data_IF_060424814658
#
_entry.id   IF_060424814658
#
_cell.length_a   1.000
_cell.length_b   1.000
_cell.length_c   1.000
_cell.angle_alpha   90.00
_cell.angle_beta   90.00
_cell.angle_gamma   90.00
#
_symmetry.space_group_name_H-M   'P 1'
#
loop_
_entity.id
_entity.type
_entity.pdbx_description
1 polymer ?
#
# COMPACT_ATOMS: atom_id res chain seq x y z
N UNK A 1 -16.04 -8.91 -14.09
CA UNK A 1 -16.94 -8.34 -13.39
C UNK A 1 -16.55 -7.38 -12.84
N UNK A 2 -17.24 -6.28 -12.80
CA UNK A 2 -17.06 -5.29 -12.18
C UNK A 2 -18.26 -5.52 -11.04
N UNK A 3 -17.98 -5.15 -9.78
CA UNK A 3 -19.36 -5.08 -8.76
C UNK A 3 -19.66 -4.00 -8.41
N UNK A 4 -18.76 -2.96 -8.51
CA UNK A 4 -19.24 -1.59 -7.64
C UNK A 4 -17.51 -0.70 -7.66
N UNK A 5 -18.01 0.44 -8.20
CA UNK A 5 -16.99 1.49 -8.15
C UNK A 5 -17.60 2.57 -7.54
N UNK A 6 -16.68 3.82 -6.77
CA UNK A 6 -16.79 4.94 -5.96
C UNK A 6 -15.76 5.53 -6.56
N UNK A 7 -16.17 7.17 -6.92
CA UNK A 7 -15.12 7.84 -7.14
C UNK A 7 -15.18 8.91 -5.95
N UNK A 8 -14.16 9.14 -5.44
CA UNK A 8 -13.22 9.97 -4.67
C UNK A 8 -14.46 11.36 -4.49
N UNK A 9 -14.74 11.80 -3.58
CA UNK A 9 -15.32 13.24 -3.45
C UNK A 9 -14.11 14.49 -3.19
N UNK A 10 -13.81 14.97 -4.29
CA UNK A 10 -13.21 15.88 -3.63
C UNK A 10 -11.74 15.65 -2.47
N UNK A 11 -11.01 16.49 -1.44
CA UNK A 11 -9.45 15.81 -0.66
C UNK A 11 -10.19 15.47 0.15
N UNK A 12 -11.63 14.30 0.02
CA UNK A 12 -11.45 12.97 1.29
C UNK A 12 -10.64 11.94 1.12
N UNK A 13 -10.21 11.05 2.21
CA UNK A 13 -9.23 9.96 2.47
C UNK A 13 -10.09 8.84 1.27
N UNK A 14 -9.37 7.84 0.56
CA UNK A 14 -9.12 6.96 0.12
C UNK A 14 -9.94 5.52 0.62
N UNK A 15 -10.10 5.78 1.93
CA UNK A 15 -11.20 4.86 2.48
C UNK A 15 -12.57 4.40 3.30
N UNK A 16 -12.96 6.10 2.64
CA UNK A 16 -13.92 6.39 3.11
C UNK A 16 -15.13 5.60 2.44
N UNK A 17 -15.73 4.78 3.19
CA UNK A 17 -17.17 4.16 2.66
C UNK A 17 -15.78 3.10 2.03
N UNK A 18 -14.90 2.32 2.12
CA UNK A 18 -14.51 1.36 2.00
C UNK A 18 -15.15 0.09 2.45
N UNK A 19 -15.48 0.41 3.44
CA UNK A 19 -15.77 -1.03 4.51
C UNK A 19 -17.71 -1.43 3.80
N UNK A 20 -18.19 -0.56 3.46
CA UNK A 20 -19.33 -0.55 2.82
C UNK A 20 -19.58 -0.91 1.12
N UNK A 21 -18.42 -0.43 0.57
CA UNK A 21 -18.13 -0.69 -0.57
C UNK A 21 -18.01 -1.82 -0.94
N UNK A 22 -16.95 -2.71 0.13
CA UNK A 22 -16.93 -4.36 0.02
C UNK A 22 -17.58 -4.93 0.40
N UNK A 23 -18.59 -4.89 1.42
CA UNK A 23 -19.65 -5.65 1.60
C UNK A 23 -20.34 -5.76 0.44
N UNK A 24 -20.86 -4.77 0.02
CA UNK A 24 -21.75 -4.51 -1.26
C UNK A 24 -21.00 -5.66 -2.76
N UNK A 25 -19.66 -5.21 -2.63
CA UNK A 25 -18.90 -5.79 -4.13
C UNK A 25 -19.07 -7.39 -3.37
N UNK A 26 -18.54 -7.91 -2.22
CA UNK A 26 -18.75 -9.23 -1.76
C UNK A 26 -19.95 -10.10 -2.01
N UNK A 27 -21.50 -9.54 -1.81
CA UNK A 27 -22.65 -9.54 -1.96
C UNK A 27 -22.88 -10.00 -3.52
N UNK A 28 -22.73 -8.86 -4.38
CA UNK A 28 -22.78 -8.95 -5.65
C UNK A 28 -22.02 -10.54 -6.18
N UNK A 29 -20.58 -10.39 -5.81
CA UNK A 29 -20.11 -11.11 -6.17
C UNK A 29 -20.23 -12.88 -5.88
N UNK A 30 -20.77 -12.86 -4.61
CA UNK A 30 -21.54 -14.24 -4.56
C UNK A 30 -22.87 -14.49 -4.97
N UNK A 31 -23.84 -13.36 -5.58
CA UNK A 31 -24.27 -13.55 -5.63
C UNK A 31 -24.35 -14.30 -7.24
N UNK A 32 -23.56 -13.60 -8.04
CA UNK A 32 -22.41 -14.15 -9.30
C UNK A 32 -22.00 -15.89 -9.21
N UNK A 33 -21.68 -15.94 -7.80
CA UNK A 33 -20.96 -17.63 -7.57
C UNK A 33 -19.53 -17.10 -7.44
N UNK A 34 -19.20 -16.45 -6.86
CA UNK A 34 -17.82 -16.50 -6.19
C UNK A 34 -17.93 -17.11 -4.83
N UNK A 35 -16.86 -18.24 -4.72
CA UNK A 35 -17.07 -18.90 -3.56
C UNK A 35 -17.35 -20.48 -4.30
N UNK A 36 -17.54 -20.21 -5.22
CA UNK A 36 -18.39 -21.88 -5.91
C UNK A 36 -19.67 -22.03 -5.59
N UNK A 37 -19.85 -23.23 -5.85
CA UNK A 37 -21.75 -23.60 -5.78
C UNK A 37 -22.41 -23.82 -4.18
N UNK A 38 -20.85 -24.00 -3.59
CA UNK A 38 -21.72 -24.59 -2.23
C UNK A 38 -21.02 -23.26 -1.59
N UNK A 39 -20.75 -22.29 -2.10
CA UNK A 39 -20.12 -20.88 -1.31
C UNK A 39 -18.85 -21.59 -0.39
N UNK A 40 -18.61 -22.29 -0.38
CA UNK A 40 -17.04 -22.76 0.58
C UNK A 40 -15.84 -22.00 -0.27
N UNK A 41 -15.55 -22.18 -1.55
CA UNK A 41 -13.88 -21.29 -1.87
C UNK A 41 -13.68 -20.27 -1.46
N UNK A 42 -12.08 -20.14 -1.39
CA UNK A 42 -11.77 -18.73 -1.28
C UNK A 42 -11.99 -17.85 -2.00
N UNK A 43 -12.64 -16.59 -1.15
CA UNK A 43 -12.51 -15.05 -1.61
C UNK A 43 -11.35 -14.11 -1.29
N UNK A 44 -11.14 -13.94 -2.05
CA UNK A 44 -9.20 -13.10 -1.43
C UNK A 44 -9.69 -11.44 -2.01
N UNK A 45 -10.14 -10.54 -0.86
CA UNK A 45 -10.17 -9.17 -1.41
C UNK A 45 -8.21 -8.73 -1.17
N UNK A 46 -8.31 -8.03 -2.04
CA UNK A 46 -6.43 -7.22 -2.26
C UNK A 46 -7.02 -5.30 -2.47
N UNK A 47 -6.31 -5.07 -1.30
CA UNK A 47 -6.13 -3.22 -1.25
C UNK A 47 -4.48 -3.00 -1.11
N UNK A 48 -4.44 -1.59 -1.15
CA UNK A 48 -3.30 -1.10 -0.85
C UNK A 48 -3.34 -0.31 0.62
N UNK A 49 -1.78 0.30 0.62
CA UNK A 49 -1.84 0.84 2.33
C UNK A 49 -3.18 2.11 2.47
N UNK A 50 -3.78 2.62 1.76
CA UNK A 50 -4.49 3.59 1.97
C UNK A 50 -5.75 2.71 2.49
N UNK A 51 -6.49 1.65 2.42
CA UNK A 51 -7.39 0.99 2.92
C UNK A 51 -6.92 0.04 4.13
N UNK A 52 -5.90 0.41 4.27
CA UNK A 52 -5.13 -0.21 5.91
C UNK A 52 -6.13 0.10 6.83
N UNK A 53 -7.36 -0.03 7.47
CA UNK A 53 -8.01 -0.19 8.57
C UNK A 53 -8.31 -0.95 9.30
N UNK A 54 -9.34 -0.97 10.35
CA UNK A 54 -9.78 -1.72 11.14
C UNK A 54 -11.09 -1.83 10.75
N UNK A 55 -11.87 -0.94 9.71
CA UNK A 55 -13.23 -1.00 9.43
C UNK A 55 -13.34 -1.79 8.19
N UNK A 56 -11.99 -1.88 7.39
CA UNK A 56 -12.42 -2.42 6.00
C UNK A 56 -11.81 -4.30 6.67
N UNK A 57 -10.66 -4.80 6.97
CA UNK A 57 -10.28 -5.34 7.98
C UNK A 57 -11.64 -6.54 8.22
N UNK A 58 -12.30 -5.62 9.04
CA UNK A 58 -13.13 -6.37 10.23
C UNK A 58 -14.45 -7.00 8.81
N UNK A 59 -14.97 -5.88 8.40
CA UNK A 59 -16.00 -6.01 7.09
C UNK A 59 -15.33 -7.22 6.15
N UNK A 60 -14.27 -7.37 5.75
CA UNK A 60 -13.71 -8.89 5.00
C UNK A 60 -14.01 -9.73 5.96
N UNK A 61 -13.55 -9.92 6.99
CA UNK A 61 -13.67 -10.77 8.33
C UNK A 61 -14.93 -11.36 8.09
N UNK A 62 -15.92 -10.40 8.45
CA UNK A 62 -17.62 -10.69 8.94
C UNK A 62 -18.07 -11.16 7.29
N UNK A 63 -17.35 -10.86 6.13
CA UNK A 63 -18.51 -11.45 5.06
C UNK A 63 -17.76 -12.49 4.10
N UNK A 64 -16.74 -13.16 5.82
CA UNK A 64 -15.95 -14.50 5.07
C UNK A 64 -14.86 -14.77 3.90
N UNK A 65 -14.15 -13.87 3.68
CA UNK A 65 -13.42 -12.83 2.60
C UNK A 65 -11.92 -12.87 3.16
N UNK A 66 -11.29 -13.20 3.12
CA UNK A 66 -9.68 -13.31 3.35
C UNK A 66 -9.02 -12.53 2.87
N UNK A 67 -7.97 -11.25 3.18
CA UNK A 67 -7.57 -10.48 2.97
C UNK A 67 -6.14 -10.27 2.85
N UNK A 68 -5.46 -9.49 1.95
CA UNK A 68 -3.75 -8.95 1.71
C UNK A 68 -4.09 -8.01 1.55
N UNK A 69 -3.55 -6.91 2.41
CA UNK A 69 -3.50 -5.54 2.50
C UNK A 69 -2.18 -5.14 2.41
N UNK A 70 -1.70 -4.31 2.15
CA UNK A 70 -0.13 -3.93 2.74
C UNK A 70 -0.12 -2.90 4.09
N UNK A 71 0.06 -3.15 5.00
CA UNK A 71 0.23 -2.51 6.06
C UNK A 71 0.92 -1.57 6.28
N UNK A 72 0.40 -0.51 6.84
CA UNK A 72 1.41 0.92 7.11
C UNK A 72 2.20 1.00 7.93
N UNK A 73 3.30 1.02 8.38
CA UNK A 73 4.36 1.23 9.11
C UNK A 73 4.60 1.99 10.37
N UNK A 74 3.46 2.07 10.88
CA UNK A 74 2.72 3.02 11.95
C UNK A 74 3.25 2.81 13.53
N UNK A 75 3.70 3.46 14.56
CA UNK A 75 4.20 3.37 15.73
C UNK A 75 3.34 2.12 16.35
N UNK A 76 2.48 1.60 16.05
CA UNK A 76 1.82 0.40 16.90
C UNK A 76 2.56 -0.91 15.56
N UNK A 77 2.23 -0.38 14.51
CA UNK A 77 2.43 -1.74 13.68
C UNK A 77 4.44 -1.91 13.94
N UNK A 78 5.04 -1.13 13.81
CA UNK A 78 6.49 -1.03 14.57
C UNK A 78 6.56 -2.05 15.99
N UNK A 79 5.90 -1.54 16.58
CA UNK A 79 5.81 -1.88 18.06
C UNK A 79 5.75 -3.88 18.52
N UNK A 80 4.50 -3.87 17.68
CA UNK A 80 4.35 -5.04 17.49
C UNK A 80 5.05 -6.00 16.77
N UNK A 81 5.95 -5.96 15.63
CA UNK A 81 6.69 -6.51 14.90
C UNK A 81 7.87 -6.65 15.60
N UNK A 82 8.08 -5.14 16.85
CA UNK A 82 9.86 -5.36 17.59
C UNK A 82 9.37 -6.26 19.04
N UNK A 83 8.04 -6.52 19.13
CA UNK A 83 7.73 -7.63 19.90
C UNK A 83 7.68 -9.11 20.30
N UNK A 84 8.05 -9.52 17.98
CA UNK A 84 7.86 -10.78 17.92
C UNK A 84 9.69 -11.55 18.20
N UNK A 85 9.72 -12.79 18.92
CA UNK A 85 10.84 -13.46 19.45
C UNK A 85 11.44 -13.64 18.11
N UNK A 86 12.96 -13.48 18.08
CA UNK A 86 13.79 -13.99 17.29
C UNK A 86 13.61 -15.54 16.63
N UNK A 87 13.02 -15.88 17.59
CA UNK A 87 12.68 -17.27 17.67
C UNK A 87 11.58 -17.83 17.04
N UNK A 88 10.30 -16.76 17.39
CA UNK A 88 8.59 -16.73 16.38
C UNK A 88 9.01 -16.81 15.02
N UNK A 89 9.97 -16.61 14.38
CA UNK A 89 9.91 -15.63 13.19
C UNK A 89 10.53 -17.45 12.34
N UNK A 90 9.59 -17.34 10.96
CA UNK A 90 9.45 -18.55 9.88
C UNK A 90 10.34 -17.85 8.94
N UNK A 91 11.58 -18.18 8.43
CA UNK A 91 12.24 -18.21 7.43
C UNK A 91 11.33 -18.70 6.35
N UNK A 92 11.43 -17.67 5.36
CA UNK A 92 10.74 -18.01 3.76
C UNK A 92 12.14 -18.69 2.94
N UNK A 93 11.96 -19.66 2.51
CA UNK A 93 12.99 -19.93 1.04
C UNK A 93 12.56 -19.56 -0.12
N UNK A 94 13.42 -19.24 -1.02
CA UNK A 94 13.72 -18.35 -1.72
C UNK A 94 14.31 -19.20 -2.56
N UNK A 95 13.58 -19.52 -3.44
CA UNK A 95 13.95 -20.86 -4.55
C UNK A 95 14.86 -20.67 -5.35
N UNK A 96 15.18 -19.45 -5.69
CA UNK A 96 15.99 -18.81 -6.80
C UNK A 96 17.05 -17.33 -5.88
N UNK A 97 17.18 -17.29 -4.56
CA UNK A 97 18.19 -16.54 -4.03
C UNK A 97 18.89 -16.36 -4.34
N UNK A 98 19.64 -14.82 -4.84
CA UNK A 98 20.76 -14.33 -5.03
C UNK A 98 21.36 -14.03 -3.62
N UNK A 99 22.46 -15.05 -3.36
CA UNK A 99 22.94 -14.06 -2.28
C UNK A 99 24.33 -13.37 -2.31
N UNK A 100 24.26 -12.01 -2.05
CA UNK A 100 25.39 -11.25 -1.38
C UNK A 100 26.33 -12.27 -0.76
N UNK A 101 27.62 -12.46 -1.41
CA UNK A 101 28.99 -13.00 -0.85
C UNK A 101 29.54 -11.79 0.02
N UNK A 102 29.87 -11.35 1.44
CA UNK A 102 29.99 -11.36 2.22
C UNK A 102 31.22 -10.54 2.26
N UNK A 103 31.64 -9.80 1.38
CA UNK A 103 32.79 -9.21 0.73
C UNK A 103 33.23 -7.62 -0.42
N UNK A 104 31.84 -7.18 -0.18
CA UNK A 104 32.01 -5.72 -1.18
C UNK A 104 30.88 -5.08 -0.60
N UNK A 105 30.78 -5.10 0.28
CA UNK A 105 30.30 -3.27 1.54
C UNK A 105 31.29 -2.94 1.67
N UNK A 106 31.74 -2.08 1.20
CA UNK A 106 32.24 -0.58 1.31
C UNK A 106 33.87 -0.58 0.49
N UNK A 107 33.93 -0.67 -1.01
CA UNK A 107 35.27 0.43 -1.48
C UNK A 107 34.64 1.73 -1.48
N UNK A 108 35.12 2.83 -0.99
CA UNK A 108 34.37 3.95 -1.20
C UNK A 108 34.94 4.36 -2.66
N UNK A 109 33.32 3.93 -3.05
CA UNK A 109 33.87 4.76 -5.09
C UNK A 109 33.71 6.39 -4.94
N UNK A 110 34.82 6.69 -5.10
CA UNK A 110 35.88 8.01 -5.26
C UNK A 110 34.19 8.87 -6.04
N UNK A 111 34.17 10.05 -4.82
CA UNK A 111 32.65 10.65 -5.07
C UNK A 111 33.33 11.42 -6.62
N UNK A 112 32.69 11.08 -7.56
CA UNK A 112 32.42 11.84 -9.35
C UNK A 112 32.52 13.63 -8.49
N UNK A 113 33.44 14.30 -8.74
CA UNK A 113 33.36 15.62 -8.29
C UNK A 113 31.71 16.24 -8.55
N UNK A 114 31.14 16.74 -8.05
CA UNK A 114 29.63 17.47 -8.20
C UNK A 114 30.10 18.12 -8.97
N UNK A 115 29.58 18.18 -10.20
CA UNK A 115 29.45 19.59 -11.45
C UNK A 115 28.56 20.54 -10.67
N UNK A 116 29.48 21.42 -10.53
CA UNK A 116 28.27 22.63 -9.96
C UNK A 116 27.22 23.24 -11.32
N UNK A 117 26.37 23.18 -10.79
CA UNK A 117 25.03 23.73 -11.74
C UNK A 117 25.54 25.48 -11.76
N UNK A 118 25.45 25.71 -13.21
CA UNK A 118 25.88 27.03 -13.29
C UNK A 118 24.81 28.03 -12.35
N UNK A 119 25.05 29.05 -11.43
CA UNK A 119 24.14 30.07 -10.58
C UNK A 119 23.50 31.02 -12.20
N UNK A 120 22.29 30.35 -12.15
CA UNK A 120 21.49 32.14 -12.75
C UNK A 120 22.23 33.22 -12.20
N UNK A 121 22.31 33.94 -13.14
CA UNK A 121 22.92 35.74 -12.57
C UNK A 121 21.29 36.56 -12.22
N UNK A 122 21.92 37.83 -11.43
CA UNK A 122 20.74 37.83 -10.85
C UNK A 122 19.66 39.27 -11.70
N UNK A 123 18.66 39.63 -11.65
CA UNK A 123 18.15 40.82 -11.86
C UNK A 123 17.33 41.25 -13.62
N UNK A 124 16.37 41.06 -14.03
CA UNK A 124 15.75 42.51 -14.43
C UNK A 124 14.28 42.85 -13.90
N UNK A 125 13.62 44.07 -13.51
CA UNK A 125 12.62 44.36 -12.93
C UNK A 125 11.56 44.32 -14.36
N UNK A 126 10.16 44.03 -14.24
CA UNK A 126 8.80 44.55 -14.66
C UNK A 126 7.20 44.58 -14.71
N UNK A 127 7.10 45.42 -13.68
CA UNK A 127 5.76 46.00 -13.49
C UNK A 127 4.33 45.20 -13.46
N UNK A 128 3.95 45.43 -12.22
CA UNK A 128 2.67 46.47 -11.74
C UNK A 128 1.52 45.94 -12.28
N UNK A 129 0.61 45.12 -12.53
CA UNK A 129 -1.02 45.19 -11.88
C UNK A 129 -1.78 45.29 -12.86
N UNK A 130 -3.27 44.84 -13.04
CA UNK A 130 -4.33 44.41 -12.25
C UNK A 130 -5.25 43.97 -12.87
N UNK A 131 -6.38 43.04 -11.62
CA UNK A 131 -7.60 42.17 -11.93
C UNK A 131 -8.96 43.18 -12.31
N UNK A 132 -9.30 42.10 -13.19
CA UNK A 132 -11.08 42.33 -13.44
C UNK A 132 -11.88 41.52 -14.07
#
# INVERSE_FOLDING_TARGET
MVAAARLRKGAVNSARGAASLLREALTTARACGAGGPERAGLVLMRADSAFYSHNVIAAARREGACFSITARMDAAVKRAIGAIGEDAWTAIRYPNAIWDDEGNAGSPTPRSPRSASPRSPPGASATTFPPG
#
